data_IF_303124657651
#
_entry.id   IF_303124657651
#
_cell.length_a   1.000
_cell.length_b   1.000
_cell.length_c   1.000
_cell.angle_alpha   90.00
_cell.angle_beta   90.00
_cell.angle_gamma   90.00
#
_symmetry.space_group_name_H-M   'P 1'
#
loop_
_entity.id
_entity.type
_entity.pdbx_description
1 polymer ?
#
# COMPACT_ATOMS: atom_id res chain seq x y z
N UNK A 1 -4.51 -10.66 10.26
CA UNK A 1 -4.59 -12.24 10.94
C UNK A 1 -3.21 -12.34 11.27
N UNK A 2 -2.43 -12.46 12.36
CA UNK A 2 -1.53 -12.73 12.34
C UNK A 2 -1.40 -14.37 12.48
N UNK A 3 -0.27 -14.87 11.77
CA UNK A 3 -0.10 -16.24 11.73
C UNK A 3 1.05 -16.34 12.61
N UNK A 4 1.39 -17.65 13.66
CA UNK A 4 2.35 -18.22 14.27
C UNK A 4 3.42 -18.28 13.74
N UNK A 5 3.96 -18.24 12.32
CA UNK A 5 5.61 -18.33 11.74
C UNK A 5 5.72 -16.77 11.65
N UNK A 6 5.42 -15.32 12.18
CA UNK A 6 5.70 -13.88 12.02
C UNK A 6 5.30 -13.62 10.61
N UNK A 7 4.24 -14.30 10.05
CA UNK A 7 3.26 -13.93 9.04
C UNK A 7 2.24 -12.92 9.76
N UNK A 8 1.72 -11.64 8.58
CA UNK A 8 0.41 -10.91 9.17
C UNK A 8 0.01 -10.48 7.80
N UNK A 9 -0.88 -10.74 7.60
CA UNK A 9 -1.83 -10.62 6.47
C UNK A 9 -3.26 -9.46 7.52
N UNK A 10 -3.39 -8.34 6.01
CA UNK A 10 -4.36 -7.08 6.51
C UNK A 10 -5.06 -6.75 5.14
N UNK A 11 -6.20 -6.98 4.78
CA UNK A 11 -7.79 -6.78 3.62
C UNK A 11 -7.84 -5.84 4.09
N UNK A 12 -8.36 -4.63 3.72
CA UNK A 12 -9.58 -3.64 3.75
C UNK A 12 -9.75 -3.05 2.98
N UNK A 13 -11.04 -3.10 2.91
CA UNK A 13 -12.78 -2.56 1.94
C UNK A 13 -12.84 -1.19 2.58
N UNK A 14 -13.47 -0.29 1.61
CA UNK A 14 -13.66 1.24 1.66
C UNK A 14 -14.26 1.62 0.34
N UNK A 15 -15.88 2.03 0.60
CA UNK A 15 -16.60 2.69 -0.52
C UNK A 15 -16.72 4.33 0.09
N UNK A 16 -16.24 4.53 -1.03
CA UNK A 16 -15.61 6.64 -0.96
C UNK A 16 -14.87 6.48 0.30
N UNK A 17 -14.49 7.74 -0.12
CA UNK A 17 -13.62 8.52 1.06
C UNK A 17 -15.19 9.69 1.23
N UNK A 18 -14.77 10.38 2.72
CA UNK A 18 -16.06 11.12 3.06
C UNK A 18 -15.47 12.52 2.24
N UNK A 19 -13.89 13.00 1.77
CA UNK A 19 -14.20 13.91 0.57
C UNK A 19 -14.41 13.72 -0.57
N UNK A 20 -15.22 12.40 -1.08
CA UNK A 20 -15.76 12.28 -2.41
C UNK A 20 -17.25 12.63 -2.01
N UNK A 21 -17.76 13.48 -3.24
CA UNK A 21 -18.86 13.84 -3.36
C UNK A 21 -19.56 13.52 -4.55
N UNK A 22 -21.29 13.00 -3.93
CA UNK A 22 -22.13 12.35 -5.51
C UNK A 22 -21.98 11.00 -5.89
N UNK A 23 -22.84 10.50 -5.99
CA UNK A 23 -23.01 8.93 -6.07
C UNK A 23 -21.73 8.82 -7.19
N UNK A 24 -21.92 9.38 -8.16
CA UNK A 24 -21.44 9.20 -9.82
C UNK A 24 -19.86 9.61 -9.07
N UNK A 25 -19.24 9.51 -7.78
CA UNK A 25 -17.42 10.05 -7.90
C UNK A 25 -17.14 9.24 -6.95
N UNK A 26 -18.30 8.27 -6.05
CA UNK A 26 -17.17 7.54 -5.20
C UNK A 26 -16.56 6.52 -5.77
N UNK A 27 -14.98 6.25 -5.08
CA UNK A 27 -14.02 5.05 -5.80
C UNK A 27 -14.04 4.29 -4.47
N UNK A 28 -14.19 2.32 -4.97
CA UNK A 28 -14.08 1.73 -4.22
C UNK A 28 -12.42 1.20 -3.95
N UNK A 29 -12.32 1.28 -3.03
CA UNK A 29 -10.61 0.76 -2.46
C UNK A 29 -10.41 -0.61 -1.85
N UNK A 30 -9.62 -1.33 -1.96
CA UNK A 30 -8.71 -2.42 -1.33
C UNK A 30 -7.81 -2.45 -1.11
N UNK A 31 -7.29 -2.54 -0.43
CA UNK A 31 -5.54 -2.18 0.12
C UNK A 31 -5.60 -3.69 1.28
N UNK A 32 -4.66 -4.16 0.35
CA UNK A 32 -4.15 -5.24 0.88
C UNK A 32 -2.35 -5.53 1.50
N UNK A 33 -2.45 -5.63 2.66
CA UNK A 33 -0.91 -5.91 3.38
C UNK A 33 -0.88 -7.49 3.71
N UNK A 34 0.73 -7.61 3.58
CA UNK A 34 0.95 -8.97 4.00
C UNK A 34 2.64 -8.36 4.22
N UNK A 35 2.90 -9.18 4.92
CA UNK A 35 4.16 -8.86 5.97
C UNK A 35 4.96 -10.25 6.44
N UNK A 36 6.40 -10.52 6.71
CA UNK A 36 6.84 -11.28 6.87
C UNK A 36 7.77 -10.84 7.95
N UNK A 37 7.60 -11.11 8.93
CA UNK A 37 9.20 -10.75 10.16
C UNK A 37 10.17 -12.12 10.37
N UNK A 38 11.02 -12.09 10.69
CA UNK A 38 12.27 -12.59 10.35
C UNK A 38 13.70 -11.99 11.27
N UNK A 39 14.05 -13.17 11.75
CA UNK A 39 14.99 -12.94 13.00
C UNK A 39 14.73 -12.09 14.52
N UNK A 40 13.47 -12.60 15.00
CA UNK A 40 12.70 -11.64 15.79
C UNK A 40 12.22 -10.65 15.52
N UNK A 41 11.57 -10.55 14.15
CA UNK A 41 11.54 -8.77 14.01
C UNK A 41 12.54 -7.48 13.70
N UNK A 42 13.72 -8.48 13.54
CA UNK A 42 15.27 -7.44 13.54
C UNK A 42 14.98 -7.14 11.78
N UNK A 43 14.42 -8.17 11.25
CA UNK A 43 14.19 -7.97 9.39
C UNK A 43 12.52 -7.98 9.30
N UNK A 44 11.91 -7.15 8.77
CA UNK A 44 10.52 -7.20 8.57
C UNK A 44 10.66 -7.18 6.09
N UNK A 45 9.56 -7.52 6.05
CA UNK A 45 9.56 -7.23 4.66
C UNK A 45 8.07 -7.58 4.08
N UNK A 46 7.74 -6.53 3.63
CA UNK A 46 6.33 -6.46 2.98
C UNK A 46 6.53 -6.43 1.66
N UNK A 47 6.34 -8.12 1.08
CA UNK A 47 6.46 -8.05 -0.15
C UNK A 47 5.25 -7.72 -1.03
N UNK A 48 3.98 -7.82 -0.45
CA UNK A 48 2.84 -7.43 -1.34
C UNK A 48 2.07 -6.02 0.11
N UNK A 49 2.18 -5.12 -0.63
CA UNK A 49 1.45 -3.87 0.34
C UNK A 49 1.23 -2.62 -0.51
N UNK A 50 -0.48 -2.38 -0.65
CA UNK A 50 -0.66 -1.60 -1.47
C UNK A 50 -2.15 -1.63 -1.85
N UNK A 51 -2.51 -1.11 -2.58
CA UNK A 51 -4.15 -0.54 -3.16
C UNK A 51 -4.39 -1.00 -4.40
N UNK A 52 -5.72 -1.38 -4.85
CA UNK A 52 -6.55 -1.80 -5.37
C UNK A 52 -7.71 -1.00 -5.84
N UNK A 53 -8.04 0.10 -7.08
CA UNK A 53 -8.90 1.22 -6.80
C UNK A 53 -10.02 1.45 -8.02
N UNK A 54 -11.11 1.16 -7.87
CA UNK A 54 -12.15 0.93 -9.05
C UNK A 54 -12.70 1.90 -8.81
N UNK A 55 -12.95 3.27 -10.11
CA UNK A 55 -13.70 4.18 -10.27
C UNK A 55 -14.95 3.85 -11.05
N UNK A 56 -15.04 2.70 -11.63
CA UNK A 56 -16.07 2.13 -12.23
C UNK A 56 -16.37 0.66 -12.67
N UNK A 57 -17.52 0.20 -11.57
CA UNK A 57 -17.45 -1.77 -11.68
C UNK A 57 -18.16 -1.49 -13.21
N UNK A 58 -18.79 -0.56 -14.06
CA UNK A 58 -19.59 -1.18 -15.29
C UNK A 58 -18.16 -1.50 -16.87
N UNK A 59 -16.85 -0.73 -15.79
CA UNK A 59 -16.36 -0.41 -17.12
C UNK A 59 -14.76 -0.28 -16.12
N UNK A 60 -14.10 -1.40 -15.76
CA UNK A 60 -13.00 -2.01 -14.45
C UNK A 60 -11.76 -1.46 -15.34
N UNK A 61 -11.88 -2.22 -16.45
CA UNK A 61 -10.69 -2.25 -17.80
C UNK A 61 -10.33 -0.86 -18.27
N UNK A 62 -11.38 0.14 -17.75
CA UNK A 62 -10.77 1.35 -18.51
C UNK A 62 -10.77 2.28 -17.03
N UNK A 63 -10.89 2.04 -15.97
CA UNK A 63 -11.34 2.95 -14.62
C UNK A 63 -10.72 2.38 -13.14
N UNK A 64 -9.98 2.12 -13.39
CA UNK A 64 -8.94 1.45 -12.43
C UNK A 64 -7.17 2.16 -12.07
N UNK A 65 -6.66 1.79 -10.32
CA UNK A 65 -5.38 2.14 -9.88
C UNK A 65 -4.98 1.27 -9.80
N UNK A 66 -4.17 0.68 -9.65
CA UNK A 66 -3.02 -0.55 -8.46
C UNK A 66 -1.47 0.21 -8.02
N UNK A 67 -1.92 0.79 -6.88
CA UNK A 67 -0.61 0.96 -5.89
C UNK A 67 0.28 0.07 -5.53
N UNK A 68 1.62 -0.38 -5.78
CA UNK A 68 2.66 -1.39 -5.12
C UNK A 68 3.02 -0.60 -4.63
N UNK A 69 3.22 -0.80 -3.21
CA UNK A 69 4.75 -0.42 -1.89
C UNK A 69 5.09 -1.50 -1.50
N UNK A 70 6.31 -2.46 -2.10
CA UNK A 70 7.02 -3.16 -1.55
C UNK A 70 7.80 -2.23 -0.28
N UNK A 71 8.21 -2.77 0.54
CA UNK A 71 8.99 -2.96 2.04
C UNK A 71 9.77 -3.91 2.26
N UNK A 72 11.20 -3.20 2.69
CA UNK A 72 12.27 -3.50 3.33
C UNK A 72 12.47 -2.98 4.56
N UNK A 73 12.75 -3.42 5.88
CA UNK A 73 13.26 -2.55 6.83
C UNK A 73 13.82 -3.60 8.27
N UNK A 74 14.72 -2.68 8.58
CA UNK A 74 15.51 -3.59 9.73
C UNK A 74 15.53 -2.70 10.63
N UNK A 75 15.78 -3.88 12.09
CA UNK A 75 15.98 -2.42 13.61
C UNK A 75 17.66 -3.00 13.44
N UNK A 76 18.26 -1.74 13.35
CA UNK A 76 19.96 -1.52 13.44
C UNK A 76 20.11 -1.53 14.58
N UNK A 77 19.17 -1.08 15.83
CA UNK A 77 19.22 -1.20 16.92
C UNK A 77 17.73 -1.59 18.01
N UNK A 78 17.58 -1.78 18.82
CA UNK A 78 16.19 -1.40 19.71
C UNK A 78 15.19 -0.68 19.33
N UNK A 79 16.12 0.65 19.01
CA UNK A 79 15.58 2.02 18.84
C UNK A 79 15.67 2.58 17.69
N UNK A 80 16.10 1.80 16.62
CA UNK A 80 16.79 2.45 15.33
C UNK A 80 16.55 1.51 14.45
N UNK A 81 15.38 1.73 13.37
CA UNK A 81 14.48 0.98 12.47
C UNK A 81 14.93 2.25 10.87
N UNK A 82 15.64 1.32 9.77
CA UNK A 82 16.08 1.46 8.75
C UNK A 82 14.95 1.05 7.65
N UNK A 83 14.92 1.84 7.00
CA UNK A 83 14.08 0.84 5.64
C UNK A 83 13.71 1.91 4.31
N UNK A 84 13.86 0.85 3.28
CA UNK A 84 13.96 1.31 1.81
C UNK A 84 12.10 1.05 1.63
N UNK A 85 11.28 1.39 0.56
CA UNK A 85 10.29 1.10 0.12
C UNK A 85 10.06 2.09 -1.71
N UNK A 86 9.25 1.21 -2.29
CA UNK A 86 9.26 1.55 -3.45
C UNK A 86 7.54 2.05 -3.13
N UNK A 87 7.11 3.37 -3.97
CA UNK A 87 5.96 3.45 -4.63
C UNK A 87 6.00 2.99 -6.18
N UNK A 88 4.97 2.15 -6.83
CA UNK A 88 4.81 1.96 -7.73
C UNK A 88 3.86 2.42 -8.16
N UNK A 89 2.82 3.44 -9.09
CA UNK A 89 1.64 3.69 -9.80
C UNK A 89 1.40 2.78 -10.93
N UNK A 90 0.48 2.67 -11.10
CA UNK A 90 -0.25 1.89 -12.58
C UNK A 90 -1.93 2.31 -12.49
N UNK A 91 -2.67 2.69 -14.00
CA UNK A 91 -3.87 2.51 -13.86
C UNK A 91 -4.40 3.43 -14.84
N UNK A 92 -5.85 3.41 -15.08
CA UNK A 92 -6.27 4.12 -16.30
C UNK A 92 -7.58 4.58 -15.89
N UNK A 93 -8.42 5.63 -16.13
CA UNK A 93 -9.21 6.69 -16.45
C UNK A 93 -9.08 8.00 -15.84
N UNK A 94 -9.87 8.66 -15.29
CA UNK A 94 -9.90 10.02 -14.75
C UNK A 94 -10.49 10.64 -13.58
N UNK A 95 -9.66 9.63 -12.38
CA UNK A 95 -9.38 9.59 -11.28
C UNK A 95 -8.17 10.72 -10.76
N UNK A 96 -8.14 10.68 -8.83
CA UNK A 96 -7.10 11.46 -8.52
C UNK A 96 -5.71 10.76 -8.61
N UNK A 97 -5.79 9.52 -8.71
CA UNK A 97 -4.64 8.23 -8.54
C UNK A 97 -4.01 8.21 -9.85
N UNK A 98 -4.57 7.97 -11.15
CA UNK A 98 -4.24 8.25 -12.61
C UNK A 98 -3.57 9.17 -12.90
N UNK A 99 -3.11 10.24 -12.20
CA UNK A 99 -2.50 11.46 -12.42
C UNK A 99 -0.90 11.28 -11.62
N UNK A 100 -0.64 9.88 -11.29
CA UNK A 100 0.49 9.34 -10.02
C UNK A 100 0.87 8.31 -11.03
N UNK A 101 0.47 7.91 -11.94
CA UNK A 101 0.80 6.51 -12.89
C UNK A 101 2.59 6.92 -13.23
N UNK A 102 2.67 8.07 -13.86
CA UNK A 102 4.10 7.83 -13.53
C UNK A 102 5.50 8.69 -12.69
N UNK A 103 4.51 8.69 -11.79
CA UNK A 103 5.30 9.23 -10.37
C UNK A 103 5.98 7.89 -9.46
N UNK A 104 6.65 6.64 -10.09
CA UNK A 104 7.48 6.03 -9.49
C UNK A 104 8.31 6.31 -8.40
N UNK A 105 8.29 5.89 -7.06
CA UNK A 105 8.89 6.49 -5.91
C UNK A 105 9.80 5.32 -5.42
N UNK A 106 11.13 5.81 -4.85
CA UNK A 106 12.27 5.09 -3.87
C UNK A 106 12.08 6.11 -2.86
N UNK A 107 11.82 5.35 -1.60
CA UNK A 107 11.86 6.52 -0.12
C UNK A 107 12.60 5.77 0.50
N UNK A 108 13.98 6.09 1.08
CA UNK A 108 14.69 5.71 2.32
C UNK A 108 14.11 6.51 3.64
N UNK A 109 13.77 5.71 4.90
CA UNK A 109 13.58 6.27 5.93
C UNK A 109 14.68 5.66 6.97
N UNK A 110 14.57 6.30 8.00
CA UNK A 110 15.36 5.86 9.13
C UNK A 110 14.08 6.75 10.42
N UNK A 111 14.31 5.85 11.01
CA UNK A 111 13.03 6.24 12.05
C UNK A 111 14.01 5.74 13.72
N UNK A 112 13.81 6.84 14.74
CA UNK A 112 14.42 6.30 16.34
C UNK A 112 13.55 7.02 17.07
N UNK A 113 13.78 6.00 18.12
CA UNK A 113 12.71 6.20 19.09
C UNK A 113 13.78 6.25 20.40
N UNK A 114 13.31 7.20 21.60
CA UNK A 114 13.87 7.54 22.43
C UNK A 114 13.37 7.42 23.48
#
# INVERSE_FOLDING_TARGET
>A
YHFANGLYMNLQYLHGFFTERGTDALNDYFFVQVEKKFFDGKLKILPLNGAFIVSDWSKISENYNIIFMPEISYMATDNAEISLKAAIFDGKGKNIFSKLNDFDLIMFRLKYNF
#
